data_IF_294903818242
#
_entry.id   IF_294903818242
#
_cell.length_a   1.000
_cell.length_b   1.000
_cell.length_c   1.000
_cell.angle_alpha   90.00
_cell.angle_beta   90.00
_cell.angle_gamma   90.00
#
_symmetry.space_group_name_H-M   'P 1'
#
loop_
_entity.id
_entity.type
_entity.pdbx_description
1 polymer ?
#
# COMPACT_ATOMS: atom_id res chain seq x y z
N UNK A 1 -21.33 -11.24 -49.95
CA UNK A 1 -20.35 -10.26 -48.77
C UNK A 1 -19.13 -9.64 -49.19
N UNK A 2 -18.87 -8.23 -49.06
CA UNK A 2 -17.66 -7.74 -49.57
C UNK A 2 -16.26 -8.40 -49.39
N UNK A 3 -15.28 -9.07 -49.80
CA UNK A 3 -14.04 -8.52 -49.03
C UNK A 3 -13.48 -7.93 -48.12
N UNK A 4 -13.32 -6.36 -48.53
CA UNK A 4 -13.36 -5.27 -47.75
C UNK A 4 -14.49 -5.50 -45.96
N UNK A 5 -15.08 -6.30 -45.91
CA UNK A 5 -15.81 -6.63 -44.95
C UNK A 5 -15.37 -7.11 -44.21
N UNK A 6 -14.76 -8.18 -44.55
CA UNK A 6 -14.32 -9.78 -44.33
C UNK A 6 -12.61 -8.93 -43.24
N UNK A 7 -11.70 -8.25 -44.20
CA UNK A 7 -10.68 -7.58 -43.70
C UNK A 7 -11.43 -6.32 -42.85
N UNK A 8 -12.03 -5.77 -42.35
CA UNK A 8 -12.73 -5.14 -41.56
C UNK A 8 -12.87 -5.75 -40.58
N UNK A 9 -13.54 -7.22 -40.37
CA UNK A 9 -13.69 -8.25 -38.80
C UNK A 9 -12.78 -8.65 -38.92
N UNK A 10 -11.40 -9.60 -39.76
CA UNK A 10 -10.46 -9.71 -39.41
C UNK A 10 -9.54 -8.50 -38.55
N UNK A 11 -9.09 -7.35 -39.22
CA UNK A 11 -8.72 -6.55 -38.58
C UNK A 11 -8.96 -5.73 -36.91
N UNK A 12 -10.60 -5.97 -37.18
CA UNK A 12 -10.83 -5.91 -35.47
C UNK A 12 -10.65 -7.12 -34.97
N UNK A 13 -10.59 -8.24 -34.88
CA UNK A 13 -10.09 -8.90 -34.08
C UNK A 13 -8.78 -9.11 -33.41
N UNK A 14 -7.77 -8.09 -34.10
CA UNK A 14 -6.46 -8.35 -34.17
C UNK A 14 -5.78 -6.97 -32.84
N UNK A 15 -6.90 -6.21 -32.43
CA UNK A 15 -6.74 -5.28 -31.59
C UNK A 15 -7.32 -5.18 -30.40
N UNK A 16 -7.59 -6.44 -30.14
CA UNK A 16 -7.83 -6.59 -27.66
C UNK A 16 -6.53 -6.97 -27.90
N UNK A 17 -5.99 -5.83 -26.50
CA UNK A 17 -4.77 -6.01 -26.13
C UNK A 17 -4.36 -6.79 -25.59
N UNK A 18 -3.97 -8.24 -25.91
CA UNK A 18 -3.66 -9.63 -25.34
C UNK A 18 -3.31 -9.29 -23.78
N UNK A 19 -3.84 -9.66 -23.34
CA UNK A 19 -3.92 -9.69 -21.88
C UNK A 19 -2.64 -10.42 -21.26
N UNK A 20 -1.15 -10.08 -21.51
CA UNK A 20 0.11 -10.91 -21.16
C UNK A 20 -0.06 -11.49 -20.21
N UNK A 21 0.69 -12.67 -20.19
CA UNK A 21 1.04 -13.64 -19.03
C UNK A 21 1.97 -12.70 -18.12
N UNK A 22 1.76 -12.31 -17.09
CA UNK A 22 2.94 -11.41 -15.60
C UNK A 22 3.45 -12.56 -15.06
N UNK A 23 4.60 -12.45 -14.59
CA UNK A 23 5.77 -12.86 -14.12
C UNK A 23 5.68 -12.04 -13.00
N UNK A 24 5.08 -12.88 -11.67
CA UNK A 24 5.11 -12.25 -10.45
C UNK A 24 5.53 -13.05 -8.93
N UNK A 25 6.07 -12.41 -8.07
CA UNK A 25 6.60 -13.16 -6.93
C UNK A 25 5.44 -14.38 -6.21
N UNK A 26 5.66 -15.28 -6.46
CA UNK A 26 4.95 -16.09 -4.76
C UNK A 26 5.89 -16.25 -3.67
N UNK A 27 5.10 -16.73 -2.64
CA UNK A 27 5.24 -17.95 -1.64
C UNK A 27 3.99 -17.09 -0.77
N UNK A 28 3.79 -18.47 0.29
CA UNK A 28 3.27 -17.87 1.41
C UNK A 28 4.54 -18.67 2.72
N UNK A 29 4.01 -17.72 3.62
CA UNK A 29 5.00 -17.47 4.98
C UNK A 29 4.09 -16.87 5.99
N UNK A 30 4.41 -17.91 6.99
CA UNK A 30 3.69 -17.48 8.63
C UNK A 30 4.90 -17.95 9.46
N UNK A 31 5.06 -17.05 10.11
CA UNK A 31 5.97 -17.49 11.64
C UNK A 31 5.64 -16.52 12.77
N UNK A 32 6.27 -17.32 13.69
CA UNK A 32 6.44 -16.40 15.62
C UNK A 32 7.96 -15.94 15.21
N UNK A 33 8.08 -14.66 15.40
CA UNK A 33 9.30 -13.88 15.38
C UNK A 33 9.21 -13.27 17.16
N UNK A 34 10.67 -12.95 17.09
CA UNK A 34 10.53 -11.71 18.70
C UNK A 34 10.28 -10.30 18.21
N UNK A 35 10.29 -9.50 18.44
CA UNK A 35 9.82 -7.88 18.22
C UNK A 35 10.92 -7.49 18.02
N UNK A 36 12.09 -7.60 18.81
CA UNK A 36 13.54 -7.53 18.76
C UNK A 36 13.86 -7.10 17.50
N UNK A 37 13.91 -8.31 16.74
CA UNK A 37 14.15 -8.23 15.53
C UNK A 37 13.79 -7.69 14.58
N UNK A 38 13.06 -7.05 14.76
CA UNK A 38 12.10 -6.16 13.60
C UNK A 38 13.50 -5.20 13.13
N UNK A 39 13.23 -4.77 11.54
CA UNK A 39 12.17 -5.01 10.58
C UNK A 39 12.92 -6.30 10.19
N UNK A 40 12.20 -7.40 9.50
CA UNK A 40 12.06 -8.85 8.75
C UNK A 40 12.38 -8.55 7.31
N UNK A 41 13.29 -9.32 6.72
CA UNK A 41 13.55 -9.30 5.48
C UNK A 41 13.46 -10.92 4.92
N UNK A 42 12.45 -11.20 3.97
CA UNK A 42 12.18 -12.17 3.20
C UNK A 42 12.71 -12.44 1.62
N UNK A 43 12.80 -13.90 1.42
CA UNK A 43 12.78 -14.23 -0.11
C UNK A 43 11.59 -14.63 -0.35
N UNK A 44 10.99 -14.83 -2.05
CA UNK A 44 10.21 -15.77 -2.62
C UNK A 44 10.36 -16.11 -3.85
N UNK A 45 9.75 -17.23 -4.51
CA UNK A 45 10.09 -17.46 -5.65
C UNK A 45 9.40 -16.95 -6.22
N UNK A 46 9.60 -17.22 -8.29
CA UNK A 46 9.21 -16.40 -9.11
C UNK A 46 7.81 -17.22 -9.67
N UNK A 47 6.56 -16.91 -10.06
CA UNK A 47 5.30 -17.36 -11.07
C UNK A 47 5.32 -16.77 -11.95
N UNK A 48 4.65 -17.83 -12.99
CA UNK A 48 3.98 -16.95 -14.44
C UNK A 48 2.29 -17.29 -13.86
N UNK A 49 2.24 -16.09 -13.92
CA UNK A 49 0.22 -16.01 -14.20
C UNK A 49 0.04 -15.67 -15.34
N UNK A 50 -1.31 -16.88 -15.39
CA UNK A 50 -1.90 -16.71 -16.75
C UNK A 50 -2.28 -15.15 -17.48
N UNK A 51 -3.05 -15.38 -18.62
CA UNK A 51 -3.56 -14.15 -19.07
C UNK A 51 -4.66 -13.60 -18.00
N UNK A 52 -4.78 -11.85 -18.24
CA UNK A 52 -5.35 -11.57 -17.38
C UNK A 52 -5.49 -11.54 -15.69
N UNK A 53 -4.43 -12.40 -14.98
CA UNK A 53 -4.22 -12.19 -13.71
C UNK A 53 -3.19 -11.30 -13.33
N UNK A 54 -2.89 -10.71 -12.36
CA UNK A 54 -2.18 -9.71 -11.62
C UNK A 54 -1.21 -10.38 -10.10
N UNK A 55 -0.56 -9.37 -10.04
CA UNK A 55 0.09 -9.91 -9.32
C UNK A 55 -0.33 -9.33 -7.72
N UNK A 56 -0.24 -9.99 -6.39
CA UNK A 56 -0.76 -10.15 -4.90
C UNK A 56 0.07 -9.56 -4.27
N UNK A 57 0.51 -9.12 -3.28
CA UNK A 57 1.22 -9.28 -2.02
C UNK A 57 0.31 -9.01 -0.84
N UNK A 58 0.69 -9.18 -0.01
CA UNK A 58 -0.51 -9.12 1.60
C UNK A 58 0.98 -9.85 2.75
N UNK A 59 1.06 -8.76 3.84
CA UNK A 59 1.58 -8.83 5.05
C UNK A 59 0.70 -8.72 5.94
N UNK A 60 0.55 -9.11 7.22
CA UNK A 60 -0.34 -9.15 8.43
C UNK A 60 0.73 -9.46 9.30
N UNK A 61 0.89 -8.32 10.41
CA UNK A 61 1.79 -8.59 11.79
C UNK A 61 0.68 -8.21 12.78
N UNK A 62 0.94 -9.44 13.55
CA UNK A 62 0.17 -9.29 14.89
C UNK A 62 1.38 -9.19 15.82
N UNK A 63 1.43 -8.25 16.58
CA UNK A 63 2.21 -7.79 17.80
C UNK A 63 1.91 -8.13 19.00
N UNK A 64 2.29 -8.90 19.81
CA UNK A 64 1.89 -9.12 21.22
C UNK A 64 3.42 -9.07 21.96
N UNK A 65 3.98 -8.32 22.58
CA UNK A 65 5.07 -8.57 22.83
C UNK A 65 5.24 -8.90 24.11
N UNK A 66 6.79 -10.31 23.99
CA UNK A 66 7.76 -9.70 23.15
C UNK A 66 7.25 -10.35 21.71
N UNK A 67 6.69 -10.85 21.28
CA UNK A 67 6.39 -11.63 20.41
C UNK A 67 5.40 -11.14 19.34
N UNK A 68 5.87 -10.96 17.97
CA UNK A 68 5.20 -11.11 17.09
C UNK A 68 4.43 -12.34 15.87
N UNK A 69 3.66 -11.99 15.01
CA UNK A 69 3.15 -13.18 14.24
C UNK A 69 3.03 -12.48 12.99
N UNK A 70 3.73 -13.27 12.06
CA UNK A 70 4.01 -12.73 11.09
C UNK A 70 3.75 -13.59 9.45
N UNK A 71 2.46 -13.19 8.85
CA UNK A 71 2.08 -13.64 7.62
C UNK A 71 2.44 -12.79 6.60
N UNK A 72 2.85 -13.57 5.65
CA UNK A 72 3.30 -13.11 4.04
C UNK A 72 2.54 -13.91 2.87
N UNK A 73 1.76 -13.14 2.24
CA UNK A 73 1.33 -13.78 0.71
C UNK A 73 1.79 -13.10 -0.17
N UNK A 74 2.24 -14.25 -1.14
CA UNK A 74 2.53 -13.22 -2.54
C UNK A 74 1.97 -14.24 -3.17
N UNK A 75 1.25 -13.52 -5.06
CA UNK A 75 1.13 -14.83 -6.09
C UNK A 75 0.00 -13.70 -6.81
N UNK A 76 -0.56 -14.98 -7.85
CA UNK A 76 -1.31 -14.49 -8.73
C UNK A 76 -2.41 -14.14 -8.72
N UNK A 77 -3.48 -13.04 -8.87
CA UNK A 77 -4.64 -12.67 -8.78
C UNK A 77 -5.52 -12.22 -9.56
N UNK A 78 -7.33 -12.05 -9.38
CA UNK A 78 -8.04 -11.51 -10.73
C UNK A 78 -8.21 -10.52 -9.93
N UNK A 79 -8.13 -10.09 -9.02
CA UNK A 79 -8.78 -9.08 -8.34
C UNK A 79 -8.16 -7.57 -9.11
N UNK A 80 -8.92 -6.39 -9.11
CA UNK A 80 -8.54 -5.25 -9.38
C UNK A 80 -7.50 -4.70 -9.05
N UNK A 81 -6.48 -4.22 -9.66
CA UNK A 81 -5.58 -3.03 -9.23
C UNK A 81 -5.89 -2.28 -8.05
N UNK A 82 -5.20 -2.65 -6.84
CA UNK A 82 -5.28 -1.84 -5.95
C UNK A 82 -3.69 -1.30 -5.48
N UNK A 83 -3.35 -0.06 -5.07
CA UNK A 83 -2.66 0.60 -4.53
C UNK A 83 -1.89 -0.50 -2.95
N UNK A 84 -0.70 -0.08 -2.94
CA UNK A 84 0.01 -0.32 -1.60
C UNK A 84 -0.99 0.16 -0.69
N UNK A 85 -1.32 -0.69 0.59
CA UNK A 85 -2.26 -0.11 1.85
C UNK A 85 -1.83 -0.55 2.91
N UNK A 86 -1.52 0.05 4.12
CA UNK A 86 -1.14 -0.43 4.95
C UNK A 86 -2.75 0.02 6.01
N UNK A 87 -2.94 -0.77 6.73
CA UNK A 87 -4.22 -0.53 7.31
C UNK A 87 -4.11 -1.14 9.02
N UNK A 88 -3.98 0.12 10.15
CA UNK A 88 -4.21 -0.93 11.11
C UNK A 88 -5.56 -1.32 11.11
N UNK A 89 -5.45 -2.65 11.90
CA UNK A 89 -6.85 -3.45 12.38
C UNK A 89 -7.34 -2.83 13.85
N UNK A 90 -6.31 -2.99 14.46
CA UNK A 90 -5.55 -2.63 16.07
C UNK A 90 -4.70 -1.89 16.58
N UNK A 91 -4.85 -0.60 17.03
CA UNK A 91 -3.79 0.03 17.64
C UNK A 91 -3.68 -0.38 18.71
N UNK A 92 -2.62 -0.28 19.16
CA UNK A 92 -2.28 -0.87 20.91
C UNK A 92 -2.61 -0.02 21.75
N UNK A 93 -2.15 0.23 23.18
CA UNK A 93 -0.87 -0.82 23.93
C UNK A 93 -1.28 -1.91 24.04
N UNK A 94 -0.16 -2.79 23.93
CA UNK A 94 -0.72 -4.42 24.24
C UNK A 94 -0.92 -4.93 22.82
N UNK A 95 -1.96 -5.72 22.37
CA UNK A 95 -2.13 -6.60 21.03
C UNK A 95 -2.10 -5.10 20.19
N UNK A 96 -1.46 -5.16 18.91
CA UNK A 96 -1.24 -5.01 18.07
C UNK A 96 -1.81 -5.27 16.37
N UNK A 97 -2.65 -4.98 15.58
CA UNK A 97 -3.01 -5.46 13.94
C UNK A 97 -2.05 -4.49 13.33
N UNK A 98 -1.66 -4.82 12.26
CA UNK A 98 -1.37 -4.48 11.30
C UNK A 98 -1.12 -4.71 9.69
N UNK A 99 -1.77 -4.43 8.73
CA UNK A 99 -1.33 -5.45 7.37
C UNK A 99 -1.43 -4.36 6.52
N UNK A 100 -0.19 -4.74 5.56
CA UNK A 100 -0.32 -4.36 4.01
C UNK A 100 -1.19 -4.86 2.81
N UNK A 101 -1.28 -4.39 2.06
CA UNK A 101 -1.82 -5.18 0.74
C UNK A 101 -2.21 -4.72 -0.59
N UNK A 102 -1.26 -5.31 -1.42
CA UNK A 102 -1.49 -4.79 -3.00
C UNK A 102 -2.02 -5.27 -4.25
N UNK A 103 -2.39 -4.83 -5.05
CA UNK A 103 -2.46 -6.07 -6.29
C UNK A 103 -1.71 -4.79 -7.57
N UNK A 104 -1.57 -5.31 -8.36
CA UNK A 104 -0.75 -4.69 -9.37
C UNK A 104 -0.60 -5.49 -10.73
N UNK A 105 -0.38 -4.69 -11.72
CA UNK A 105 -0.75 -5.40 -13.21
C UNK A 105 1.25 -4.99 -13.90
N UNK A 106 1.99 -5.18 -13.31
CA UNK A 106 2.93 -4.85 -13.95
C UNK A 106 4.35 -6.13 -14.17
N UNK A 107 5.07 -6.73 -14.56
CA UNK A 107 6.06 -7.81 -14.34
C UNK A 107 7.15 -7.26 -13.07
N UNK A 108 6.34 -8.51 -11.91
CA UNK A 108 7.18 -8.66 -10.69
C UNK A 108 6.74 -7.32 -9.56
N UNK A 109 5.71 -6.73 -9.65
CA UNK A 109 5.64 -5.71 -9.00
C UNK A 109 4.99 -6.08 -7.69
N UNK A 110 5.20 -7.00 -7.06
CA UNK A 110 4.72 -7.49 -5.81
C UNK A 110 6.41 -7.73 -5.25
N UNK A 111 6.93 -6.72 -5.07
CA UNK A 111 8.44 -7.12 -4.81
C UNK A 111 8.88 -6.56 -3.29
N UNK A 112 7.76 -6.79 -2.40
CA UNK A 112 7.93 -5.90 -1.24
C UNK A 112 8.89 -7.35 -0.57
N UNK A 113 9.85 -6.74 0.31
CA UNK A 113 10.81 -8.03 0.97
C UNK A 113 11.62 -7.96 2.52
N UNK A 114 10.58 -6.43 2.95
CA UNK A 114 10.86 -6.51 4.20
C UNK A 114 9.32 -5.33 5.04
N UNK A 115 9.63 -6.40 6.57
CA UNK A 115 8.72 -5.25 7.00
C UNK A 115 8.13 -3.75 7.37
N UNK A 116 9.28 -3.01 6.81
CA UNK A 116 9.42 -1.98 7.68
C UNK A 116 8.19 -1.28 6.97
N UNK A 117 7.61 -1.08 5.71
CA UNK A 117 6.18 -0.76 5.63
C UNK A 117 5.37 -0.51 7.07
N UNK A 118 5.18 -1.73 7.36
CA UNK A 118 4.13 -2.05 8.72
C UNK A 118 5.05 -1.96 10.21
N UNK A 119 6.40 -1.59 10.05
CA UNK A 119 7.12 -1.33 11.30
C UNK A 119 7.11 -0.04 12.08
N UNK A 120 6.81 0.05 13.33
CA UNK A 120 6.84 1.34 13.91
C UNK A 120 7.32 0.86 15.44
N UNK A 121 8.08 1.55 15.67
CA UNK A 121 9.04 1.56 17.22
C UNK A 121 7.76 2.14 18.48
N UNK A 122 7.30 0.85 18.57
CA UNK A 122 6.26 1.25 19.61
C UNK A 122 7.36 1.88 20.78
N UNK A 123 6.85 3.08 21.57
CA UNK A 123 7.25 4.06 22.57
C UNK A 123 7.10 3.13 24.08
N UNK A 124 7.97 3.04 24.70
CA UNK A 124 8.26 2.29 25.90
C UNK A 124 6.92 2.71 26.52
N UNK A 125 6.73 1.47 26.71
CA UNK A 125 4.94 1.46 27.74
C UNK A 125 5.16 1.50 29.01
N UNK A 126 4.78 2.42 29.81
CA UNK A 126 4.38 2.29 31.07
C UNK A 126 3.60 1.15 31.75
N UNK A 127 4.25 0.82 32.68
CA UNK A 127 3.82 -0.79 33.04
C UNK A 127 2.20 -0.01 33.79
N UNK A 128 1.01 -1.02 33.52
CA UNK A 128 -0.01 -0.60 34.23
C UNK A 128 -0.15 -1.80 35.65
N UNK A 129 -1.71 -1.60 35.64
CA UNK A 129 -1.90 -2.64 36.86
C UNK A 129 -2.61 -3.78 36.61
N UNK A 130 -3.08 -4.11 35.29
CA UNK A 130 -3.63 -5.88 34.56
C UNK A 130 -2.77 -6.32 34.08
N UNK A 131 -2.80 -7.59 34.95
CA UNK A 131 -1.89 -8.68 34.06
C UNK A 131 -3.23 -9.72 33.28
N UNK A 132 -2.40 -10.02 32.13
CA UNK A 132 -3.38 -10.95 31.33
C UNK A 132 -1.85 -11.95 30.75
N UNK A 133 -2.66 -13.05 30.45
CA UNK A 133 -1.83 -14.07 29.90
C UNK A 133 -1.09 -13.47 28.05
N UNK A 134 0.10 -13.88 28.03
CA UNK A 134 0.22 -13.36 26.71
C UNK A 134 0.85 -14.60 25.93
N UNK A 135 0.32 -15.10 24.83
CA UNK A 135 0.65 -16.13 24.09
C UNK A 135 0.36 -15.82 22.40
N UNK A 136 1.51 -16.08 21.24
CA UNK A 136 0.62 -16.33 19.65
C UNK A 136 1.26 -17.59 19.89
N UNK A 137 0.46 -18.44 19.34
CA UNK A 137 1.05 -20.22 19.14
C UNK A 137 0.08 -20.83 18.32
N UNK A 138 0.28 -21.72 17.25
CA UNK A 138 -0.24 -22.50 15.86
C UNK A 138 -0.72 -23.63 17.14
N UNK A 139 -0.50 -24.03 18.16
CA UNK A 139 -0.15 -25.51 19.01
C UNK A 139 -1.16 -25.16 20.11
N UNK A 140 -1.60 -24.04 20.04
CA UNK A 140 -2.07 -23.41 21.73
C UNK A 140 -1.49 -22.96 22.40
N UNK A 141 -2.19 -22.17 23.45
CA UNK A 141 -1.71 -21.50 24.52
C UNK A 141 -2.15 -21.63 26.00
N UNK A 142 -2.27 -23.64 26.07
CA UNK A 142 -1.99 -24.05 27.69
C UNK A 142 -1.13 -23.60 28.61
N UNK A 143 -1.23 -22.78 29.61
CA UNK A 143 -0.44 -21.84 30.73
C UNK A 143 0.20 -21.16 30.29
N UNK A 144 -0.08 -20.15 29.36
CA UNK A 144 0.75 -18.70 28.35
C UNK A 144 1.13 -18.28 29.52
N UNK A 145 2.19 -17.31 30.12
CA UNK A 145 2.63 -16.60 30.94
C UNK A 145 2.07 -15.40 31.11
N UNK A 146 1.80 -15.26 32.11
CA UNK A 146 1.03 -13.63 32.80
C UNK A 146 1.77 -12.36 32.81
N UNK A 147 1.95 -11.48 32.10
CA UNK A 147 2.68 -9.98 31.82
C UNK A 147 1.93 -9.35 32.67
N UNK A 148 2.10 -7.91 32.97
CA UNK A 148 1.79 -6.49 33.39
C UNK A 148 1.29 -6.11 31.62
N UNK A 149 0.28 -5.94 31.60
CA UNK A 149 0.08 -5.05 30.27
C UNK A 149 0.79 -3.63 30.62
N UNK A 150 0.37 -2.60 29.31
CA UNK A 150 0.66 -1.62 29.64
C UNK A 150 -0.65 -0.58 29.88
N UNK A 151 -0.40 0.76 30.93
CA UNK A 151 -1.18 1.46 31.70
C UNK A 151 -2.26 1.78 30.85
N UNK A 152 -2.24 1.65 29.51
CA UNK A 152 -3.82 2.13 28.88
C UNK A 152 -4.50 0.94 28.43
N UNK A 153 -3.98 -0.25 28.58
CA UNK A 153 -4.51 -1.50 28.96
C UNK A 153 -5.66 -1.89 29.93
N UNK A 154 -7.14 -2.21 29.79
CA UNK A 154 -7.54 -2.43 30.58
C UNK A 154 -8.24 -4.09 30.69
N UNK A 155 -7.90 -4.91 29.82
CA UNK A 155 -8.66 -6.06 29.37
C UNK A 155 -7.84 -7.15 28.70
N UNK A 156 -7.85 -8.31 28.99
CA UNK A 156 -7.54 -9.25 29.02
C UNK A 156 -8.27 -10.06 27.29
N UNK A 157 -7.43 -10.32 26.23
CA UNK A 157 -8.04 -10.82 24.89
C UNK A 157 -7.54 -12.37 24.70
N UNK A 158 -8.49 -12.99 24.48
CA UNK A 158 -8.23 -14.76 24.04
C UNK A 158 -8.89 -14.76 23.38
N UNK A 159 -8.68 -15.33 21.83
CA UNK A 159 -9.07 -16.23 20.91
C UNK A 159 -8.10 -16.58 19.93
N UNK A 160 -9.00 -16.61 18.30
CA UNK A 160 -8.42 -17.12 17.57
C UNK A 160 -8.10 -16.60 16.16
N UNK A 161 -7.12 -16.23 15.58
CA UNK A 161 -6.89 -15.75 14.04
C UNK A 161 -7.48 -16.74 13.12
N UNK A 162 -8.32 -16.89 12.81
CA UNK A 162 -8.17 -18.18 11.11
C UNK A 162 -7.82 -17.05 10.13
N UNK A 163 -6.87 -17.42 9.16
CA UNK A 163 -6.33 -17.29 7.75
C UNK A 163 -7.52 -17.75 6.94
N UNK A 164 -7.55 -17.67 5.76
CA UNK A 164 -8.09 -18.15 4.95
C UNK A 164 -6.95 -17.29 3.55
N UNK A 165 -6.28 -17.80 3.36
CA UNK A 165 -5.35 -17.53 2.14
C UNK A 165 -6.76 -17.92 0.44
N UNK A 166 -6.75 -16.81 -0.46
CA UNK A 166 -7.64 -17.09 -1.76
C UNK A 166 -6.72 -18.14 -2.44
N UNK A 167 -7.60 -18.89 -2.90
CA UNK A 167 -7.28 -20.28 -3.22
C UNK A 167 -6.38 -19.78 -4.79
N UNK A 168 -5.27 -20.51 -5.10
CA UNK A 168 -5.45 -20.87 -6.34
C UNK A 168 -6.03 -21.93 -6.79
N UNK A 169 -6.54 -22.67 -7.77
CA UNK A 169 -7.19 -23.85 -8.13
C UNK A 169 -6.28 -24.94 -7.45
N UNK A 170 -6.80 -25.59 -6.48
CA UNK A 170 -6.89 -26.87 -5.97
C UNK A 170 -5.93 -26.51 -4.34
N UNK A 171 -6.56 -25.74 -3.54
CA UNK A 171 -7.18 -26.20 -2.09
C UNK A 171 -6.48 -25.12 -1.51
N UNK A 172 -6.86 -24.39 -0.72
CA UNK A 172 -6.76 -23.25 0.26
C UNK A 172 -6.32 -24.04 2.08
N UNK A 173 -5.49 -23.88 1.96
CA UNK A 173 -4.71 -23.88 3.63
C UNK A 173 -5.38 -22.78 4.65
N UNK A 174 -6.35 -23.53 5.43
CA UNK A 174 -6.77 -22.44 6.37
C UNK A 174 -5.71 -23.15 7.72
N UNK A 175 -5.37 -21.79 8.47
CA UNK A 175 -4.56 -21.64 9.49
C UNK A 175 -5.16 -21.09 10.75
N UNK A 176 -4.79 -21.84 12.21
CA UNK A 176 -5.42 -20.89 12.84
C UNK A 176 -4.05 -20.66 14.02
N UNK A 177 -4.16 -19.66 14.53
CA UNK A 177 -3.31 -19.26 15.66
C UNK A 177 -4.05 -18.76 16.91
N UNK A 178 -3.38 -19.33 18.16
CA UNK A 178 -4.07 -18.73 19.35
C UNK A 178 -3.52 -17.36 19.64
N UNK A 179 -4.60 -16.76 20.28
CA UNK A 179 -3.67 -15.15 20.70
C UNK A 179 -4.13 -14.93 21.83
N UNK A 180 -3.44 -14.71 23.11
CA UNK A 180 -3.78 -14.06 24.16
C UNK A 180 -3.04 -12.74 24.55
N UNK A 181 -3.45 -11.46 24.97
CA UNK A 181 -2.64 -10.91 25.48
C UNK A 181 -3.67 -9.26 26.07
N UNK A 182 -3.08 -7.77 26.18
CA UNK A 182 -3.56 -6.95 26.43
C UNK A 182 -4.32 -6.17 25.49
N UNK A 183 -5.56 -5.47 25.68
CA UNK A 183 -6.47 -4.59 24.48
C UNK A 183 -6.67 -3.90 25.57
N UNK A 184 -7.12 -2.30 25.43
CA UNK A 184 -7.34 -1.38 25.67
C UNK A 184 -8.94 -1.20 25.57
N UNK A 185 -9.71 -1.81 25.10
CA UNK A 185 -11.37 -1.63 25.08
C UNK A 185 -12.10 -3.02 25.47
N UNK A 186 -13.36 -3.29 26.19
CA UNK A 186 -13.73 -4.61 25.93
C UNK A 186 -14.35 -4.84 24.44
N UNK A 187 -14.10 -6.21 24.21
CA UNK A 187 -14.82 -6.54 22.92
C UNK A 187 -13.87 -7.66 22.77
N UNK A 188 -14.83 -8.74 22.00
CA UNK A 188 -14.52 -9.76 21.11
C UNK A 188 -13.78 -10.01 19.54
N UNK A 189 -14.14 -8.66 18.87
CA UNK A 189 -13.77 -8.77 17.70
C UNK A 189 -12.47 -7.67 17.84
N UNK A 190 -11.11 -8.35 17.75
CA UNK A 190 -9.65 -7.80 17.61
C UNK A 190 -9.76 -7.11 16.12
N UNK A 191 -10.25 -7.13 14.99
CA UNK A 191 -10.62 -6.83 13.39
C UNK A 191 -11.17 -5.26 13.75
N UNK A 192 -12.02 -4.77 14.20
CA UNK A 192 -13.03 -3.95 14.34
C UNK A 192 -14.33 -4.30 13.33
N UNK A 193 -14.53 -5.61 12.71
CA UNK A 193 -15.38 -5.67 11.62
C UNK A 193 -14.69 -5.64 9.98
N UNK A 194 -13.67 -5.91 10.11
CA UNK A 194 -12.90 -5.50 8.78
C UNK A 194 -12.56 -6.88 7.82
N UNK A 195 -13.54 -7.05 6.96
CA UNK A 195 -13.59 -8.22 5.93
C UNK A 195 -12.99 -7.56 4.89
N UNK A 196 -12.10 -7.93 4.26
CA UNK A 196 -11.10 -7.72 2.82
C UNK A 196 -11.40 -8.89 2.30
N UNK A 197 -11.38 -8.18 0.91
CA UNK A 197 -11.66 -9.92 -0.14
C UNK A 197 -10.18 -10.52 -0.30
N UNK A 198 -9.25 -10.28 -0.40
CA UNK A 198 -8.00 -10.58 -0.73
C UNK A 198 -7.50 -11.66 0.48
N UNK A 199 -7.42 -11.14 1.62
CA UNK A 199 -7.30 -12.16 2.54
C UNK A 199 -8.49 -12.26 3.75
N UNK A 200 -9.18 -13.61 3.57
CA UNK A 200 -10.73 -14.01 4.42
C UNK A 200 -9.94 -14.21 5.89
N UNK A 201 -10.03 -12.96 6.46
CA UNK A 201 -9.57 -13.19 7.98
C UNK A 201 -10.57 -13.13 8.42
N UNK A 202 -10.88 -14.30 9.33
CA UNK A 202 -12.27 -14.70 9.73
C UNK A 202 -11.25 -14.76 11.13
N UNK A 203 -11.91 -14.06 12.22
CA UNK A 203 -11.88 -14.48 13.80
C UNK A 203 -13.00 -15.39 13.76
N UNK A 204 -12.84 -16.24 14.71
CA UNK A 204 -13.65 -17.64 14.95
C UNK A 204 -13.62 -17.30 16.49
N UNK A 205 -14.32 -17.06 17.53
CA UNK A 205 -14.50 -16.85 18.68
C UNK A 205 -14.56 -18.32 19.11
N UNK A 206 -14.40 -19.35 19.93
CA UNK A 206 -13.74 -20.49 19.97
C UNK A 206 -15.17 -21.08 21.05
N UNK A 207 -15.56 -19.61 21.36
CA UNK A 207 -16.47 -19.89 22.71
C UNK A 207 -17.98 -19.30 22.44
N UNK A 208 -19.01 -19.90 21.83
CA UNK A 208 -20.26 -19.68 21.87
C UNK A 208 -20.87 -19.96 23.18
N UNK A 209 -19.84 -20.40 24.30
CA UNK A 209 -20.11 -20.74 25.52
C UNK A 209 -19.52 -20.44 26.77
N UNK A 210 -20.83 -19.07 27.28
CA UNK A 210 -20.50 -18.29 28.34
C UNK A 210 -18.99 -18.34 29.25
N UNK A 211 -18.09 -17.25 28.53
CA UNK A 211 -17.35 -16.06 29.18
C UNK A 211 -16.13 -15.50 28.67
N UNK A 212 -16.59 -14.11 28.42
CA UNK A 212 -15.54 -12.91 28.62
C UNK A 212 -15.92 -13.01 30.00
N UNK A 213 -14.93 -13.86 31.22
CA UNK A 213 -15.08 -13.75 32.61
C UNK A 213 -14.35 -12.57 33.28
N UNK A 214 -14.67 -11.44 32.69
CA UNK A 214 -14.42 -10.03 33.77
C UNK A 214 -14.16 -10.54 35.26
N UNK A 215 -13.40 -10.32 35.52
CA UNK A 215 -12.93 -10.98 36.99
C UNK A 215 -13.59 -9.66 37.92
N UNK A 216 -14.61 -9.88 37.96
CA UNK A 216 -15.27 -9.02 39.14
C UNK A 216 -16.64 -9.86 39.59
N UNK A 217 -16.75 -10.33 41.14
CA UNK A 217 -17.32 -11.27 41.35
C UNK A 217 -18.89 -9.90 41.32
N UNK A 218 -20.00 -10.68 41.04
CA UNK A 218 -21.62 -10.48 41.40
C UNK A 218 -22.66 -11.86 41.65
N UNK A 219 -23.12 -11.86 42.41
CA UNK A 219 -23.80 -12.30 43.15
C UNK A 219 -25.08 -12.69 42.24
N UNK A 220 -25.83 -13.94 42.67
CA UNK A 220 -27.12 -14.45 42.19
C UNK A 220 -28.52 -13.80 42.08
N UNK A 221 -28.94 -13.57 41.19
CA UNK A 221 -30.68 -13.80 41.04
C UNK A 221 -31.19 -13.85 39.50
N UNK A 222 -32.58 -14.11 39.53
CA UNK A 222 -32.66 -15.26 38.53
C UNK A 222 -33.63 -14.58 37.13
N UNK A 223 -33.18 -15.61 35.76
CA UNK A 223 -33.86 -15.56 34.43
C UNK A 223 -35.26 -15.22 34.52
N UNK A 224 -36.03 -14.27 33.61
CA UNK A 224 -37.55 -14.52 33.12
C UNK A 224 -36.93 -14.51 31.74
N UNK A 225 -37.91 -15.55 31.26
CA UNK A 225 -37.63 -15.86 29.81
C UNK A 225 -39.03 -15.46 28.92
N UNK A 226 -38.66 -14.65 27.70
CA UNK A 226 -40.33 -14.76 27.08
C UNK A 226 -39.55 -14.42 25.61
N UNK A 227 -41.03 -15.36 25.00
CA UNK A 227 -40.65 -15.62 23.62
C UNK A 227 -40.98 -14.51 22.28
N UNK A 228 -40.63 -15.17 21.30
CA UNK A 228 -40.95 -14.71 19.87
C UNK A 228 -42.22 -13.81 19.72
N UNK A 229 -41.82 -13.16 18.55
CA UNK A 229 -42.74 -12.68 17.45
C UNK A 229 -41.74 -12.40 16.36
N UNK A 230 -41.79 -12.58 15.50
CA UNK A 230 -41.17 -12.55 13.64
C UNK A 230 -42.23 -11.84 13.04
N UNK A 231 -42.44 -10.66 12.55
CA UNK A 231 -43.29 -10.01 11.70
C UNK A 231 -42.49 -9.84 10.23
N UNK A 232 -43.36 -10.66 9.54
CA UNK A 232 -42.76 -10.70 7.78
C UNK A 232 -43.42 -9.41 7.60
N UNK A 233 -42.85 -8.75 6.72
CA UNK A 233 -43.19 -7.32 5.42
C UNK A 233 -42.92 -8.07 4.22
N UNK A 234 -44.37 -7.83 3.66
CA UNK A 234 -44.11 -8.58 2.08
C UNK A 234 -43.45 -7.80 0.67
N UNK A 235 -42.81 -7.86 -0.13
CA UNK A 235 -42.73 -7.24 -1.32
C UNK A 235 -43.59 -6.87 -2.32
N UNK A 236 -43.91 -6.19 -2.80
CA UNK A 236 -44.84 -5.14 -4.05
C UNK A 236 -43.76 -4.24 -4.62
N UNK A 237 -43.58 -3.53 -5.47
CA UNK A 237 -43.71 -4.44 -6.98
C UNK A 237 -42.49 -3.38 -7.90
N UNK A 238 -42.28 -3.24 -8.76
CA UNK A 238 -41.62 -2.58 -10.39
C UNK A 238 -42.33 -1.66 -10.44
N UNK A 239 -41.95 -0.36 -10.70
CA UNK A 239 -42.58 0.42 -11.87
C UNK A 239 -41.32 1.02 -12.97
N UNK A 240 -41.23 0.98 -14.34
CA UNK A 240 -40.43 1.21 -15.13
C UNK A 240 -40.23 2.03 -16.05
N UNK A 241 -38.81 2.42 -15.88
CA UNK A 241 -38.79 3.46 -17.02
C UNK A 241 -38.03 4.90 -16.19
N UNK A 242 -37.05 4.85 -15.59
CA UNK A 242 -35.85 5.79 -15.35
C UNK A 242 -34.77 5.50 -16.05
N UNK A 243 -34.42 6.20 -17.33
CA UNK A 243 -33.31 6.26 -17.87
C UNK A 243 -32.43 7.06 -16.67
N UNK A 244 -31.50 6.40 -16.06
CA UNK A 244 -30.62 7.23 -15.25
C UNK A 244 -29.79 7.90 -16.03
N UNK A 245 -30.37 8.88 -16.13
CA UNK A 245 -28.64 10.03 -16.28
C UNK A 245 -27.91 10.01 -15.41
N UNK A 246 -26.93 9.88 -15.53
CA UNK A 246 -25.56 9.97 -14.54
C UNK A 246 -25.80 11.65 -14.23
N UNK A 247 -26.76 12.04 -13.15
CA UNK A 247 -26.15 13.23 -13.08
C UNK A 247 -24.89 14.12 -13.05
N UNK A 248 -24.64 15.25 -13.66
CA UNK A 248 -23.66 16.37 -13.57
C UNK A 248 -23.01 16.59 -12.53
N UNK A 249 -21.88 15.63 -11.86
CA UNK A 249 -21.40 15.59 -9.76
C UNK A 249 -20.77 16.74 -10.11
N UNK A 250 -21.35 17.60 -9.20
CA UNK A 250 -20.32 18.98 -8.94
C UNK A 250 -19.43 18.89 -7.72
N UNK A 251 -18.05 19.39 -8.15
CA UNK A 251 -17.10 18.92 -6.97
C UNK A 251 -16.07 20.40 -6.47
N UNK A 252 -16.20 20.54 -5.14
CA UNK A 252 -14.84 21.26 -5.16
C UNK A 252 -13.80 21.30 -6.14
N UNK A 253 -13.23 22.12 -6.14
CA UNK A 253 -11.67 22.43 -7.29
C UNK A 253 -10.95 23.62 -6.68
N UNK A 254 -9.62 23.20 -6.45
CA UNK A 254 -8.31 23.64 -5.75
C UNK A 254 -7.30 23.02 -5.67
N UNK A 255 -6.10 23.75 -5.69
CA UNK A 255 -4.91 23.29 -5.35
C UNK A 255 -4.37 23.80 -3.59
N UNK A 256 -3.80 23.36 -2.93
CA UNK A 256 -3.18 23.88 -1.95
C UNK A 256 -1.69 23.99 -1.99
N UNK A 257 -0.63 24.98 -1.82
CA UNK A 257 0.58 24.39 -1.69
C UNK A 257 1.45 25.47 -0.57
N UNK A 258 1.40 24.89 0.76
CA UNK A 258 1.97 25.70 2.01
C UNK A 258 3.19 24.85 2.55
N UNK A 259 4.11 25.79 2.47
CA UNK A 259 5.52 25.78 3.64
C UNK A 259 5.57 26.19 4.73
N UNK A 260 5.75 25.74 5.42
CA UNK A 260 6.17 26.18 6.84
C UNK A 260 6.58 25.37 8.04
N UNK A 261 7.56 25.71 8.61
CA UNK A 261 7.91 24.88 10.09
C UNK A 261 6.31 24.75 10.80
N UNK A 262 6.22 22.89 11.23
CA UNK A 262 5.44 22.27 11.92
C UNK A 262 4.06 22.05 11.21
N UNK A 263 3.91 21.85 10.05
CA UNK A 263 2.35 21.93 9.12
C UNK A 263 2.42 20.22 9.64
N UNK A 264 2.98 19.18 10.49
CA UNK A 264 3.14 18.40 11.22
C UNK A 264 2.13 17.86 12.38
N UNK A 265 2.22 19.18 12.98
CA UNK A 265 2.14 19.05 14.40
C UNK A 265 0.37 20.53 14.03
N UNK A 266 0.79 21.26 13.59
CA UNK A 266 -0.59 22.54 13.26
C UNK A 266 -1.22 22.61 12.31
N UNK A 267 -2.60 21.78 12.13
CA UNK A 267 -3.21 22.38 10.67
C UNK A 267 -3.41 23.10 10.47
N UNK A 268 -3.68 23.56 9.19
CA UNK A 268 -3.92 24.76 8.47
C UNK A 268 -5.12 24.43 7.94
N UNK A 269 -5.69 25.90 7.53
CA UNK A 269 -7.51 25.70 6.85
C UNK A 269 -7.17 25.87 5.49
N UNK A 270 -7.90 25.01 5.01
CA UNK A 270 -8.17 24.58 3.07
C UNK A 270 -9.65 25.15 3.25
N UNK A 271 -9.75 26.06 2.94
CA UNK A 271 -11.39 26.40 2.13
C UNK A 271 -10.84 26.80 0.27
N UNK A 272 -11.83 26.05 -0.62
CA UNK A 272 -11.68 26.42 -1.64
C UNK A 272 -13.05 27.28 -2.24
N UNK A 273 -13.41 28.51 -2.72
CA UNK A 273 -14.68 28.21 -3.46
C UNK A 273 -15.00 28.11 -4.77
N UNK A 274 -13.89 27.42 -5.28
CA UNK A 274 -14.00 27.43 -6.84
C UNK A 274 -14.77 25.78 -6.62
N UNK A 275 -15.38 25.83 -7.85
CA UNK A 275 -15.97 24.38 -8.03
C UNK A 275 -15.94 24.11 -9.44
N UNK A 276 -16.36 22.56 -9.98
CA UNK A 276 -15.80 22.34 -11.25
C UNK A 276 -17.25 20.99 -10.92
N UNK A 277 -17.65 21.12 -12.64
CA UNK A 277 -18.91 19.87 -13.16
C UNK A 277 -18.09 18.66 -13.17
N UNK A 278 -17.86 17.50 -13.20
CA UNK A 278 -17.38 16.56 -13.54
C UNK A 278 -18.10 15.49 -14.53
N UNK A 279 -17.01 15.06 -15.77
CA UNK A 279 -17.36 14.51 -16.57
C UNK A 279 -18.70 13.05 -16.19
N UNK A 280 -19.18 12.67 -16.66
CA UNK A 280 -19.71 11.24 -16.60
C UNK A 280 -19.04 10.27 -15.82
N UNK A 281 -19.35 9.54 -15.08
CA UNK A 281 -18.20 8.56 -14.52
C UNK A 281 -17.32 9.00 -13.79
N UNK A 282 -17.12 10.33 -13.45
CA UNK A 282 -15.67 10.62 -12.43
C UNK A 282 -16.72 11.28 -10.91
N UNK A 283 -15.86 11.09 -10.01
CA UNK A 283 -15.98 11.61 -8.55
C UNK A 283 -15.53 12.23 -7.80
N UNK A 284 -15.65 12.77 -6.91
CA UNK A 284 -15.03 14.04 -6.62
C UNK A 284 -13.91 13.65 -5.55
N UNK A 285 -13.10 14.34 -5.79
CA UNK A 285 -11.57 13.58 -5.01
C UNK A 285 -11.09 14.80 -3.82
N UNK A 286 -10.54 14.55 -2.99
CA UNK A 286 -9.75 15.35 -1.87
C UNK A 286 -8.16 14.65 -1.59
N UNK A 287 -7.54 15.18 -1.69
CA UNK A 287 -5.37 14.69 -1.34
C UNK A 287 -5.02 15.70 -0.85
N UNK A 288 -4.45 15.39 0.29
CA UNK A 288 -3.49 15.90 0.87
C UNK A 288 -2.10 15.19 0.96
N UNK A 289 -0.85 15.81 1.11
CA UNK A 289 0.68 15.07 1.33
C UNK A 289 1.16 16.20 1.79
N UNK A 290 2.15 15.63 3.41
CA UNK A 290 2.64 16.23 3.72
C UNK A 290 4.02 15.38 4.00
N UNK A 291 5.11 16.18 3.72
CA UNK A 291 6.56 16.13 3.96
C UNK A 291 7.12 16.92 4.98
N UNK A 292 7.51 16.24 6.22
CA UNK A 292 8.07 17.30 7.23
C UNK A 292 9.78 16.21 7.50
N UNK A 293 10.65 17.26 6.90
CA UNK A 293 12.02 17.37 7.23
C UNK A 293 12.50 17.86 8.58
N UNK A 294 11.81 18.11 9.57
CA UNK A 294 11.75 18.54 10.78
C UNK A 294 11.92 20.22 10.78
N UNK A 295 12.86 20.89 10.57
CA UNK A 295 13.25 22.32 10.63
C UNK A 295 11.77 22.92 9.59
N UNK A 296 11.84 22.56 8.64
CA UNK A 296 10.43 22.86 7.51
C UNK A 296 9.82 21.95 7.16
N UNK A 297 8.44 21.88 7.10
CA UNK A 297 7.46 21.26 6.21
C UNK A 297 6.75 21.48 5.29
N UNK A 298 6.13 20.93 4.31
CA UNK A 298 5.23 21.06 2.84
C UNK A 298 4.34 20.74 2.83
N UNK A 299 3.28 21.32 2.94
CA UNK A 299 1.46 20.70 2.56
C UNK A 299 1.15 21.10 1.15
N UNK A 300 0.57 20.17 0.34
CA UNK A 300 0.18 19.56 -0.95
C UNK A 300 -0.71 19.66 -1.02
N UNK A 301 -1.88 20.24 -1.71
CA UNK A 301 -3.50 19.62 -1.40
C UNK A 301 -3.84 19.72 -3.14
N UNK A 302 -5.02 19.02 -3.47
CA UNK A 302 -5.64 18.97 -4.34
C UNK A 302 -7.25 18.37 -4.16
N UNK A 303 -8.10 19.23 -4.94
CA UNK A 303 -9.45 18.93 -4.86
C UNK A 303 -9.85 19.03 -6.38
N UNK A 304 -11.04 18.14 -6.62
CA UNK A 304 -11.77 18.13 -7.99
C UNK A 304 -12.32 17.07 -7.96
N UNK A 305 -12.57 16.49 -9.59
CA UNK A 305 -13.15 15.35 -9.74
C UNK A 305 -11.95 14.36 -10.58
N UNK A 306 -12.37 12.80 -10.38
CA UNK A 306 -11.08 12.12 -10.80
C UNK A 306 -11.81 10.60 -11.54
N UNK A 307 -11.61 10.03 -12.19
CA UNK A 307 -11.98 8.51 -12.80
C UNK A 307 -10.77 7.92 -11.88
N UNK A 308 -9.98 8.20 -10.93
CA UNK A 308 -9.20 7.09 -9.93
C UNK A 308 -9.72 7.18 -8.94
N UNK A 309 -10.30 6.18 -7.99
CA UNK A 309 -11.47 5.84 -7.13
C UNK A 309 -10.09 5.44 -6.09
N UNK A 310 -8.78 6.11 -5.24
CA UNK A 310 -8.24 6.12 -4.36
C UNK A 310 -8.87 6.40 -3.73
N UNK A 311 -8.92 5.55 -2.13
CA UNK A 311 -9.05 6.25 -0.58
C UNK A 311 -8.15 5.71 0.05
N UNK A 312 -7.62 6.66 1.09
CA UNK A 312 -7.09 6.10 2.43
C UNK A 312 -6.09 7.15 2.68
N UNK A 313 -5.65 6.79 4.45
CA UNK A 313 -4.73 7.37 4.92
C UNK A 313 -3.25 6.76 4.95
N UNK A 314 -2.56 7.17 4.47
CA UNK A 314 -1.34 6.29 4.04
C UNK A 314 0.00 7.44 4.55
N UNK A 315 0.71 6.38 5.72
CA UNK A 315 1.60 6.83 6.18
C UNK A 315 2.84 6.46 5.48
N UNK A 316 3.80 7.15 4.17
CA UNK A 316 4.31 6.66 3.40
C UNK A 316 5.93 6.18 3.92
N UNK A 317 6.77 7.44 5.06
CA UNK A 317 7.85 7.13 6.02
C UNK A 317 7.85 7.72 7.49
N UNK A 318 7.90 6.92 8.51
CA UNK A 318 7.24 7.15 9.45
C UNK A 318 9.08 7.81 10.20
N UNK A 319 8.51 8.54 11.75
CA UNK A 319 9.57 9.10 12.44
C UNK A 319 10.33 7.88 13.28
N UNK A 320 11.76 8.08 13.92
CA UNK A 320 12.46 9.58 13.60
C UNK A 320 13.18 9.96 11.99
N UNK A 321 12.93 10.98 11.91
CA UNK A 321 13.24 11.78 10.73
C UNK A 321 12.39 12.30 9.45
N UNK A 322 12.86 12.08 8.58
CA UNK A 322 11.89 12.26 7.33
C UNK A 322 10.55 11.81 7.58
N UNK A 323 9.14 12.32 7.74
CA UNK A 323 8.10 12.18 8.08
C UNK A 323 7.27 11.94 6.43
N UNK A 324 6.89 11.71 6.06
CA UNK A 324 5.98 11.71 4.60
C UNK A 324 4.55 10.99 4.84
N UNK A 325 3.22 11.88 4.75
CA UNK A 325 1.95 11.28 5.16
C UNK A 325 1.43 11.86 4.24
N UNK A 326 0.00 11.08 3.68
CA UNK A 326 -0.69 11.90 2.52
C UNK A 326 -2.19 11.16 3.16
N UNK A 327 -3.43 11.90 3.25
CA UNK A 327 -4.77 11.49 3.07
C UNK A 327 -5.56 11.66 1.38
N UNK A 328 -6.20 10.39 0.72
CA UNK A 328 -7.11 10.79 0.01
C UNK A 328 -8.49 10.47 0.40
N UNK A 329 -9.61 10.94 -0.03
CA UNK A 329 -10.84 10.56 -0.39
C UNK A 329 -11.43 10.75 -1.56
N UNK A 330 -12.02 9.96 -1.89
CA UNK A 330 -13.07 10.27 -2.87
C UNK A 330 -14.70 9.68 -2.65
N UNK A 331 -15.49 10.80 -2.84
CA UNK A 331 -17.31 10.68 -2.75
C UNK A 331 -17.69 10.36 -4.31
N UNK A 332 -19.22 10.35 -3.92
CA UNK A 332 -19.70 10.25 -5.47
C UNK A 332 -21.14 11.19 -4.92
N UNK A 333 -21.11 12.47 -4.15
CA UNK A 333 -22.31 13.36 -3.89
C UNK A 333 -21.58 14.90 -4.02
N UNK A 334 -22.72 15.83 -4.44
CA UNK A 334 -22.34 17.10 -4.75
C UNK A 334 -21.81 17.79 -3.42
N UNK A 335 -20.31 18.16 -3.77
CA UNK A 335 -19.47 19.13 -2.79
C UNK A 335 -19.06 18.02 -1.82
N UNK A 336 -19.04 16.56 -1.88
CA UNK A 336 -18.84 16.24 -0.61
C UNK A 336 -16.88 16.22 -0.60
N UNK A 337 -16.41 16.70 -1.39
CA UNK A 337 -14.65 17.07 -1.07
C UNK A 337 -14.44 17.93 -0.40
N UNK A 338 -15.12 18.31 0.77
CA UNK A 338 -15.42 19.55 1.53
C UNK A 338 -14.47 19.79 2.87
N UNK A 339 -12.99 19.27 2.94
CA UNK A 339 -12.53 18.78 4.04
C UNK A 339 -11.92 20.30 4.10
N UNK A 340 -12.12 21.32 5.09
CA UNK A 340 -11.84 22.59 4.80
C UNK A 340 -10.22 23.02 5.61
N UNK A 341 -9.82 22.17 5.62
CA UNK A 341 -8.52 21.99 6.99
C UNK A 341 -7.44 21.12 6.28
N UNK A 342 -6.16 20.78 7.14
CA UNK A 342 -5.56 19.97 6.74
C UNK A 342 -5.44 18.68 8.19
N UNK A 343 -6.08 19.08 9.03
CA UNK A 343 -6.55 18.02 10.27
C UNK A 343 -7.25 16.86 10.06
N UNK A 344 -7.90 16.53 9.10
CA UNK A 344 -8.12 15.21 8.55
C UNK A 344 -7.07 14.54 8.35
N UNK A 345 -5.79 15.34 7.88
CA UNK A 345 -4.34 14.31 7.51
C UNK A 345 -3.38 14.19 9.02
N UNK A 346 -3.95 15.43 9.49
CA UNK A 346 -2.90 15.81 10.66
C UNK A 346 -2.98 15.03 11.71
N UNK A 347 -4.61 15.25 12.43
CA UNK A 347 -4.75 14.08 13.79
C UNK A 347 -4.32 12.82 13.20
N UNK A 348 -4.49 11.96 12.60
CA UNK A 348 -4.07 11.08 11.74
C UNK A 348 -2.23 10.68 12.24
N UNK A 349 -1.56 12.02 12.15
CA UNK A 349 -0.23 11.70 12.37
C UNK A 349 0.35 11.06 14.06
N UNK A 350 1.27 10.42 13.38
CA UNK A 350 2.24 9.92 15.29
C UNK A 350 2.59 11.42 15.84
N UNK A 351 2.14 11.11 17.60
CA UNK A 351 2.80 12.52 18.09
C UNK A 351 3.91 11.84 18.98
N UNK A 352 4.94 11.19 18.62
CA UNK A 352 6.06 11.17 19.43
C UNK A 352 6.66 12.04 20.09
N UNK A 353 6.35 11.74 21.45
CA UNK A 353 8.19 12.61 22.24
C UNK A 353 8.74 13.11 21.25
N UNK A 354 9.03 14.57 21.29
CA UNK A 354 10.71 15.16 20.76
C UNK A 354 11.58 13.91 20.85
N UNK A 355 12.55 13.78 20.17
CA UNK A 355 13.16 12.74 20.13
C UNK A 355 14.14 13.20 20.29
N UNK A 356 15.31 12.69 21.07
CA UNK A 356 16.73 13.12 21.99
C UNK A 356 17.43 12.80 20.86
N UNK A 357 18.36 14.00 20.81
CA UNK A 357 19.28 14.54 20.11
C UNK A 357 20.27 12.99 19.55
N UNK A 358 20.16 12.73 18.46
CA UNK A 358 21.35 11.43 18.12
C UNK A 358 22.78 11.40 17.37
N UNK A 359 23.52 11.12 17.28
CA UNK A 359 24.81 11.39 16.96
C UNK A 359 25.14 11.46 15.07
N UNK A 360 24.44 11.15 14.31
CA UNK A 360 24.45 11.62 12.90
C UNK A 360 23.88 13.31 12.70
N UNK A 361 24.91 13.52 11.96
CA UNK A 361 24.59 14.66 11.27
C UNK A 361 24.28 14.55 9.88
N UNK A 362 23.21 15.32 9.26
CA UNK A 362 22.86 15.35 8.11
C UNK A 362 22.45 16.53 7.44
N UNK A 363 22.68 16.86 6.09
CA UNK A 363 22.35 17.86 5.69
C UNK A 363 20.60 18.05 5.18
N UNK A 364 19.94 18.68 5.64
CA UNK A 364 18.46 19.07 5.84
C UNK A 364 18.04 20.21 4.97
N UNK A 365 16.98 19.88 3.98
CA UNK A 365 16.65 21.19 2.82
C UNK A 365 14.85 20.26 2.14
N UNK A 366 14.33 20.96 2.11
CA UNK A 366 12.82 20.89 1.74
C UNK A 366 12.49 22.04 0.75
N UNK A 367 12.31 21.52 -0.71
CA UNK A 367 12.04 23.31 -1.23
C UNK A 367 11.17 22.59 -2.71
N UNK A 368 10.66 23.65 -3.51
CA UNK A 368 9.98 23.33 -4.89
C UNK A 368 11.03 23.60 -5.53
N UNK A 369 11.29 22.75 -6.32
CA UNK A 369 12.62 22.80 -7.25
C UNK A 369 13.83 22.31 -6.38
N UNK A 370 14.91 23.15 -6.68
CA UNK A 370 16.29 22.82 -6.27
C UNK A 370 16.33 22.88 -4.66
N UNK A 371 17.04 22.50 -4.03
CA UNK A 371 17.76 22.81 -2.92
C UNK A 371 18.91 23.25 -2.83
N UNK A 372 19.33 24.86 -2.88
CA UNK A 372 20.18 25.43 -3.46
C UNK A 372 20.86 26.12 -1.99
N UNK A 373 20.58 25.69 -0.70
CA UNK A 373 21.18 26.11 0.26
C UNK A 373 20.42 24.77 1.23
N UNK A 374 21.46 23.89 1.96
CA UNK A 374 21.62 23.06 2.81
C UNK A 374 21.86 23.35 4.61
N UNK A 375 21.43 22.82 5.94
CA UNK A 375 21.94 23.36 6.76
C UNK A 375 21.85 22.05 7.85
N UNK A 376 23.30 21.64 8.14
CA UNK A 376 23.48 20.63 9.19
C UNK A 376 22.79 20.38 10.12
N UNK A 377 21.65 19.63 10.66
CA UNK A 377 21.26 19.48 11.83
C UNK A 377 21.85 18.06 12.21
N UNK A 378 21.50 18.05 13.61
CA UNK A 378 21.63 16.72 14.21
C UNK A 378 20.87 15.94 14.57
N UNK A 379 20.67 15.00 13.82
CA UNK A 379 19.38 14.18 13.86
C UNK A 379 18.89 13.17 14.83
N UNK A 380 17.72 13.08 14.79
CA UNK A 380 16.90 12.21 16.05
C UNK A 380 17.41 10.99 16.24
N UNK A 381 17.56 10.33 17.60
CA UNK A 381 18.14 9.37 17.83
C UNK A 381 17.15 8.24 17.63
N UNK A 382 17.60 7.06 16.59
CA UNK A 382 16.57 5.86 16.10
C UNK A 382 17.35 6.47 14.65
N UNK A 383 18.11 7.60 13.96
CA UNK A 383 18.37 8.07 12.74
C UNK A 383 19.80 6.96 12.71
N UNK A 384 20.11 6.37 10.99
CA UNK A 384 21.74 6.35 11.07
C UNK A 384 21.93 6.33 9.27
N UNK A 385 21.25 6.80 8.68
CA UNK A 385 21.45 7.78 6.93
C UNK A 385 20.94 9.04 7.32
N UNK A 386 21.91 9.24 5.89
CA UNK A 386 20.87 10.94 5.12
C UNK A 386 20.42 10.50 3.92
N UNK A 387 19.18 10.77 4.14
CA UNK A 387 18.67 10.97 2.49
C UNK A 387 18.74 12.06 1.56
N UNK A 388 18.92 11.99 0.16
CA UNK A 388 19.00 13.19 -1.02
C UNK A 388 18.44 12.90 -2.02
N UNK A 389 17.31 13.37 -2.40
CA UNK A 389 16.57 13.24 -3.55
C UNK A 389 15.13 13.74 -3.72
N UNK A 390 14.41 13.57 -5.01
CA UNK A 390 13.08 14.29 -5.82
C UNK A 390 12.24 13.66 -5.18
N UNK A 391 11.11 13.99 -5.07
CA UNK A 391 9.61 13.59 -5.10
C UNK A 391 9.53 14.72 -6.40
N UNK A 392 8.70 14.02 -7.56
CA UNK A 392 8.40 14.75 -8.73
C UNK A 392 6.87 14.44 -8.72
N UNK A 393 5.65 15.27 -8.50
CA UNK A 393 4.68 15.32 -8.57
C UNK A 393 3.82 15.96 -9.88
N UNK A 394 2.69 14.74 -10.44
CA UNK A 394 1.90 14.94 -11.43
C UNK A 394 0.19 14.86 -11.02
N UNK A 395 -0.15 15.48 -11.32
CA UNK A 395 -1.63 15.27 -11.12
C UNK A 395 -2.37 16.51 -10.35
N UNK A 396 -3.92 16.56 -10.19
CA UNK A 396 -5.13 17.42 -9.90
C UNK A 396 -4.59 18.61 -9.27
N UNK A 397 -4.29 19.11 -10.72
CA UNK A 397 -3.95 20.39 -11.22
C UNK A 397 -2.80 21.18 -10.41
N UNK A 398 -1.87 20.38 -9.98
CA UNK A 398 -0.06 20.34 -9.44
C UNK A 398 0.65 19.60 -10.24
N UNK A 399 1.69 20.18 -10.45
CA UNK A 399 2.99 19.81 -11.20
C UNK A 399 4.34 20.32 -10.38
N UNK A 400 4.53 19.71 -9.41
CA UNK A 400 5.72 20.20 -8.17
C UNK A 400 6.74 19.20 -8.28
N UNK A 401 8.36 19.78 -8.49
CA UNK A 401 9.31 18.75 -8.21
C UNK A 401 9.49 19.09 -6.81
N UNK A 402 9.61 18.37 -5.80
CA UNK A 402 10.25 18.37 -4.32
C UNK A 402 11.40 18.22 -4.07
N UNK A 403 12.49 18.93 -3.76
CA UNK A 403 14.07 18.60 -2.87
C UNK A 403 13.62 17.97 -1.63
N UNK A 404 14.81 16.94 -1.06
CA UNK A 404 13.76 16.60 -0.21
C UNK A 404 15.57 16.12 0.35
N UNK A 405 16.21 16.96 1.22
CA UNK A 405 17.19 16.44 2.35
C UNK A 405 17.20 15.72 3.93
N UNK A 406 17.45 15.05 4.48
CA UNK A 406 17.44 14.65 5.95
C UNK A 406 17.62 13.59 6.60
N UNK A 407 17.55 13.37 7.63
CA UNK A 407 17.41 11.98 8.37
C UNK A 407 16.59 10.91 8.41
N UNK A 408 17.41 9.82 8.29
CA UNK A 408 16.68 8.51 8.01
C UNK A 408 16.75 7.46 8.68
N UNK A 409 16.15 6.51 9.51
CA UNK A 409 15.86 5.10 10.66
C UNK A 409 16.72 4.51 9.89
N UNK A 410 16.85 4.15 8.13
CA UNK A 410 17.29 2.88 7.57
C UNK A 410 17.83 3.75 6.08
N UNK A 411 18.66 2.92 5.44
CA UNK A 411 19.58 3.18 4.56
C UNK A 411 17.81 2.28 3.43
N UNK A 412 17.22 3.18 3.23
CA UNK A 412 16.33 2.99 2.20
C UNK A 412 16.49 4.06 0.80
N UNK A 413 16.32 3.75 -0.24
CA UNK A 413 16.83 3.88 -1.40
C UNK A 413 15.55 5.06 -2.30
N UNK A 414 14.27 5.10 -1.36
CA UNK A 414 12.62 5.77 -1.30
C UNK A 414 12.10 5.93 0.36
N UNK A 415 11.96 6.91 0.10
CA UNK A 415 10.90 7.58 0.95
C UNK A 415 9.62 7.48 0.72
N UNK A 416 8.88 6.49 -0.43
CA UNK A 416 7.73 6.61 -0.73
C UNK A 416 7.44 4.98 -1.01
N UNK A 417 8.51 4.05 -0.32
CA UNK A 417 8.34 2.57 -0.81
C UNK A 417 7.56 2.00 -2.11
N UNK A 418 8.54 3.06 -3.38
CA UNK A 418 7.95 2.89 -4.89
C UNK A 418 6.95 2.88 -4.96
N UNK A 419 6.16 3.69 -4.37
CA UNK A 419 4.38 3.97 -4.84
C UNK A 419 4.52 5.05 -5.70
N UNK A 420 3.71 4.76 -6.96
CA UNK A 420 3.59 5.65 -8.16
C UNK A 420 2.40 6.35 -8.37
N UNK A 421 1.33 6.43 -7.30
CA UNK A 421 0.79 7.68 -7.17
C UNK A 421 0.31 7.97 -5.58
N UNK A 422 -0.36 9.08 -5.23
CA UNK A 422 -0.64 9.10 -3.71
C UNK A 422 -2.13 10.45 -4.43
N UNK A 423 -3.12 9.70 -3.99
CA UNK A 423 -4.58 10.07 -4.30
C UNK A 423 -4.67 10.35 -5.98
N UNK A 424 -5.01 11.85 -6.13
CA UNK A 424 -5.17 12.13 -7.89
C UNK A 424 -3.39 12.25 -8.35
N UNK A 425 -1.87 12.34 -7.64
CA UNK A 425 -0.66 12.74 -7.85
C UNK A 425 -0.50 11.42 -8.35
N UNK A 426 -0.03 11.48 -9.66
CA UNK A 426 1.44 10.28 -9.96
C UNK A 426 2.63 10.96 -9.09
N UNK A 427 3.69 9.97 -8.88
CA UNK A 427 4.51 9.92 -8.08
C UNK A 427 5.73 9.48 -8.53
N UNK A 428 6.71 10.24 -8.90
CA UNK A 428 7.94 9.68 -9.07
C UNK A 428 9.02 10.28 -8.20
N UNK A 429 10.15 9.02 -7.68
CA UNK A 429 10.63 9.26 -6.72
C UNK A 429 12.15 9.50 -7.08
N UNK A 430 13.37 9.96 -7.18
CA UNK A 430 14.57 9.80 -8.34
C UNK A 430 15.62 9.84 -6.63
N UNK A 431 16.35 9.02 -6.51
CA UNK A 431 17.87 9.20 -5.44
C UNK A 431 18.85 9.68 -5.91
N UNK A 432 19.72 10.89 -5.46
CA UNK A 432 20.90 11.17 -5.91
C UNK A 432 21.91 10.12 -5.65
N UNK A 433 23.14 9.37 -6.24
CA UNK A 433 24.11 8.75 -5.93
C UNK A 433 23.66 7.04 -5.80
N UNK A 434 22.62 6.67 -6.22
CA UNK A 434 22.26 5.34 -6.26
C UNK A 434 22.58 4.96 -7.91
N UNK A 435 22.64 3.60 -8.02
CA UNK A 435 23.02 3.64 -9.69
C UNK A 435 21.62 3.66 -10.21
N UNK A 436 21.62 4.25 -11.55
CA UNK A 436 20.27 4.07 -12.17
C UNK A 436 20.07 2.36 -12.42
N UNK A 437 19.02 2.07 -11.71
CA UNK A 437 18.05 1.80 -12.19
C UNK A 437 17.49 1.36 -13.65
N UNK A 438 18.68 0.87 -14.59
CA UNK A 438 18.02 0.97 -16.25
C UNK A 438 16.68 1.07 -16.49
N UNK A 439 16.15 2.26 -16.34
CA UNK A 439 15.07 2.65 -17.20
C UNK A 439 14.94 0.89 -18.28
N UNK A 440 13.77 0.55 -18.29
CA UNK A 440 14.05 -0.43 -19.63
C UNK A 440 13.48 0.30 -20.57
N UNK A 441 14.59 0.51 -21.08
CA UNK A 441 14.67 1.25 -23.11
C UNK A 441 13.54 0.55 -23.75
N UNK A 442 12.36 1.17 -23.80
CA UNK A 442 11.49 0.70 -25.09
C UNK A 442 12.56 1.00 -26.39
N UNK A 443 13.61 0.17 -26.88
CA UNK A 443 14.02 0.01 -27.72
C UNK A 443 13.08 -0.59 -29.16
N UNK A 444 12.56 0.56 -29.64
CA UNK A 444 11.85 0.10 -31.17
C UNK A 444 13.00 -0.44 -32.02
N UNK A 445 12.85 -1.51 -32.43
CA UNK A 445 13.68 -2.36 -33.38
C UNK A 445 14.26 -1.70 -34.47
N UNK A 446 15.75 -1.64 -34.26
CA UNK A 446 16.54 -1.68 -35.72
C UNK A 446 17.28 -3.27 -35.32
N UNK A 447 17.28 -4.08 -36.06
CA UNK A 447 17.85 -5.64 -36.55
C UNK A 447 19.29 -4.66 -36.07
N UNK A 448 20.42 -5.63 -35.41
CA UNK A 448 21.89 -5.33 -35.60
C UNK A 448 22.64 -5.87 -36.98
N UNK A 449 23.14 -5.31 -37.83
CA UNK A 449 23.66 -5.54 -39.24
C UNK A 449 24.83 -6.18 -38.48
N UNK A 450 25.25 -7.58 -38.90
CA UNK A 450 26.68 -7.97 -38.83
C UNK A 450 28.00 -7.44 -38.35
N UNK A 451 28.81 -7.07 -37.65
CA UNK A 451 29.58 -6.37 -37.51
C UNK A 451 31.11 -6.93 -38.00
N UNK A 452 31.51 -6.95 -39.02
CA UNK A 452 32.83 -7.52 -39.76
C UNK A 452 34.19 -6.70 -38.68
N UNK A 453 34.66 -7.65 -38.03
CA UNK A 453 36.32 -7.07 -37.86
C UNK A 453 36.89 -8.04 -38.12
N UNK A 454 37.87 -8.07 -39.63
CA UNK A 454 38.88 -8.05 -39.72
C UNK A 454 39.83 -9.16 -39.31
N UNK A 455 39.78 -10.30 -40.45
CA UNK A 455 41.74 -10.84 -40.65
C UNK A 455 41.89 -11.36 -41.73
N UNK A 456 42.70 -10.40 -42.94
CA UNK A 456 44.00 -10.58 -43.60
C UNK A 456 43.38 -11.27 -45.09
N UNK A 457 43.55 -10.86 -46.21
CA UNK A 457 44.34 -11.61 -47.24
C UNK A 457 43.93 -10.88 -48.56
N UNK A 458 44.86 -10.27 -49.00
CA UNK A 458 45.31 -10.75 -50.84
C UNK A 458 44.19 -10.72 -52.14
N UNK A 459 44.65 -9.34 -52.75
CA UNK A 459 44.91 -9.35 -54.12
C UNK A 459 43.21 -9.15 -55.37
N UNK A 460 43.49 -7.66 -55.51
CA UNK A 460 43.85 -7.89 -56.60
C UNK A 460 42.00 -7.76 -57.79
N UNK A 461 42.29 -6.81 -58.55
CA UNK A 461 41.48 -6.63 -60.07
C UNK A 461 40.21 -5.90 -60.03
N UNK A 462 39.78 -5.05 -60.46
CA UNK A 462 38.86 -4.54 -61.43
C UNK A 462 38.78 -5.32 -61.90
N UNK A 463 37.75 -5.07 -62.97
CA UNK A 463 37.28 -4.64 -64.10
C UNK A 463 35.45 -5.24 -64.79
N UNK A 464 34.24 -4.48 -64.44
CA UNK A 464 32.86 -3.92 -65.25
C UNK A 464 32.66 -5.59 -66.45
N UNK A 465 31.34 -5.45 -65.73
CA UNK A 465 30.29 -6.92 -67.13
C UNK A 465 29.19 -7.49 -66.43
N UNK A 466 27.92 -6.75 -66.65
CA UNK A 466 27.13 -7.61 -67.18
C UNK A 466 27.37 -7.44 -68.02
N UNK A 467 26.20 -8.62 -69.23
CA UNK A 467 25.02 -9.26 -68.94
C UNK A 467 25.11 -10.73 -68.31
N UNK A 468 24.20 -11.15 -67.92
CA UNK A 468 22.57 -12.54 -68.71
C UNK A 468 23.39 -13.53 -69.56
N UNK A 469 23.40 -14.95 -68.76
CA UNK A 469 22.84 -15.76 -69.79
C UNK A 469 22.05 -16.83 -69.25
N UNK A 470 20.65 -16.75 -69.65
CA UNK A 470 19.71 -18.09 -69.13
C UNK A 470 20.07 -18.76 -69.27
N UNK A 471 20.01 -20.08 -68.42
CA UNK A 471 19.78 -21.42 -68.74
C UNK A 471 19.96 -22.26 -67.58
N UNK A 472 18.81 -22.83 -66.60
CA UNK A 472 17.94 -24.09 -66.76
C UNK A 472 18.80 -25.27 -66.49
N UNK A 473 19.43 -25.88 -65.27
CA UNK A 473 18.61 -26.85 -64.42
C UNK A 473 19.42 -28.44 -65.37
N UNK A 474 19.27 -29.33 -65.60
CA UNK A 474 20.01 -30.08 -64.50
C UNK A 474 20.47 -31.48 -64.65
N UNK A 475 20.97 -32.45 -63.86
CA UNK A 475 21.07 -34.18 -64.20
C UNK A 475 22.39 -34.46 -64.22
N UNK A 476 23.41 -34.39 -63.09
CA UNK A 476 23.56 -35.91 -62.42
C UNK A 476 24.52 -36.78 -62.82
N UNK A 477 25.16 -37.45 -62.35
CA UNK A 477 24.59 -38.21 -61.02
C UNK A 477 25.35 -38.19 -59.90
#
# INVERSE_FOLDING_TARGET
>A
MSPALLLALLGITLALPGARALNCYSGVAETIKNVSEQPFRWTTSQVNCGEGLGCQETVLITQNDPLLYLVLIKGCTQAANQEARVTDHRAGPGLSIVSYTRVCRENLCNDLSTSLPLWTPLPRTVPGSVRCPVCLSGEGCLSAPEMTCPAKSSHCYNGVLQLTAGDPPGGGQHQQTQVQGCISQAGCNLLNGTRKSLLNLRLRDPVAHRACRVVQECEHLPKHRTRRKTHSVSLASTDPGDSFSAGALTCYRGIMLQMSPNLSQDPVDWSTTTEQQCNPGEVCQETLLLIDVGPRSILLGSKGCSQVNIQGDFMHSRPPGVLVASYARVCSSDYCNSAASSSVLVNALPRPAPPAPGHLQCPVCLALGSCSQSSNVMCPKGTSHCYKGQIFLRGGGLTAPVDIQGCVAHPSSTLLGRRWSIGVFTVTETREGGAEVDEPLISSGAAPGPSLAWAVGLALALWCGAPSLLTLFPQDP
#
